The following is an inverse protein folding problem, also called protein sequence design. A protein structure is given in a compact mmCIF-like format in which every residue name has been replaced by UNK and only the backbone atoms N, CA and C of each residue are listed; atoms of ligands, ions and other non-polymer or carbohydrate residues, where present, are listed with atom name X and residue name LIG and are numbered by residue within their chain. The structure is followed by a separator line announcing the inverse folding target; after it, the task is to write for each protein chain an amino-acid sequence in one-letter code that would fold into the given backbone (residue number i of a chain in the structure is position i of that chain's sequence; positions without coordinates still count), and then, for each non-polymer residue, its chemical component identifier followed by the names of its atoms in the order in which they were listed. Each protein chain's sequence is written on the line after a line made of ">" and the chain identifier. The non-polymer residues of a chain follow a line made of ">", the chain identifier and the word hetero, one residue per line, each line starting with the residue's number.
data_IF_086176722362
#
_entry.id   IF_086176722362
#
_cell.length_a   1.000
_cell.length_b   1.000
_cell.length_c   1.000
_cell.angle_alpha   90.00
_cell.angle_beta   90.00
_cell.angle_gamma   90.00
#
_symmetry.space_group_name_H-M   'P 1'
#
loop_
_entity.id
_entity.type
_entity.pdbx_description
1 polymer ?
#
# COMPACT_ATOMS: atom_id res chain seq x y z
N UNK A 1 -1.94 -10.28 -14.23
CA UNK A 1 -0.92 -10.38 -13.66
C UNK A 1 -0.70 -9.10 -12.58
N UNK A 2 -0.44 -9.30 -11.62
CA UNK A 2 -0.22 -8.24 -10.33
C UNK A 2 0.80 -7.63 -9.96
N UNK A 3 1.21 -6.24 -9.72
CA UNK A 3 2.67 -5.96 -9.02
C UNK A 3 1.70 -5.23 -7.86
N UNK A 4 3.01 -5.27 -6.76
CA UNK A 4 2.55 -5.07 -5.44
C UNK A 4 3.73 -3.80 -5.36
N UNK A 5 3.69 -2.33 -5.14
CA UNK A 5 4.64 -1.80 -4.60
C UNK A 5 4.93 -1.73 -2.79
N UNK A 6 5.35 -2.03 -2.44
CA UNK A 6 6.04 -1.73 -0.54
C UNK A 6 6.30 -0.32 -0.77
N UNK A 7 5.57 0.21 0.27
CA UNK A 7 6.20 1.55 0.97
C UNK A 7 5.70 1.75 2.17
N UNK A 8 7.30 2.38 3.10
CA UNK A 8 7.23 2.05 4.20
C UNK A 8 7.24 3.85 4.98
N UNK A 9 6.02 3.95 5.79
CA UNK A 9 5.63 5.22 6.29
C UNK A 9 5.74 4.69 8.09
N UNK A 10 6.44 6.15 8.20
CA UNK A 10 7.12 6.19 9.74
C UNK A 10 6.02 6.82 10.50
N UNK A 11 5.10 7.40 10.33
CA UNK A 11 4.26 8.12 11.36
C UNK A 11 2.94 8.29 9.89
N UNK A 12 1.88 7.96 10.89
CA UNK A 12 0.45 8.11 10.58
C UNK A 12 -0.48 9.58 10.48
N UNK A 13 -0.08 10.37 9.83
CA UNK A 13 -0.59 11.61 10.08
C UNK A 13 -1.85 11.83 9.43
N UNK A 14 -2.85 12.83 9.45
CA UNK A 14 -4.29 12.75 8.75
C UNK A 14 -4.43 12.31 7.83
N UNK A 15 -3.32 12.54 6.85
CA UNK A 15 -3.73 11.68 5.42
C UNK A 15 -2.08 11.03 4.81
N UNK A 16 -2.73 9.85 5.08
CA UNK A 16 -1.85 8.28 4.56
C UNK A 16 -1.69 8.46 2.73
N UNK A 17 -0.40 8.98 2.37
CA UNK A 17 -0.07 9.22 0.76
C UNK A 17 1.65 8.60 0.37
N UNK A 18 1.74 7.39 -0.01
CA UNK A 18 2.76 7.22 -0.97
C UNK A 18 3.17 8.70 -1.74
N UNK A 19 4.97 8.57 -1.64
CA UNK A 19 5.71 9.41 -2.29
C UNK A 19 5.52 8.47 -3.65
N UNK A 20 4.61 9.46 -4.64
CA UNK A 20 4.70 8.85 -6.21
C UNK A 20 5.09 9.92 -7.00
N UNK A 21 6.30 9.11 -7.69
CA UNK A 21 7.12 10.27 -8.72
C UNK A 21 6.15 10.15 -10.35
N UNK A 22 6.30 11.07 -11.21
CA UNK A 22 6.13 11.24 -12.33
C UNK A 22 6.08 9.83 -13.54
N UNK A 23 7.58 9.27 -13.09
CA UNK A 23 7.74 8.14 -13.53
C UNK A 23 7.34 6.90 -13.12
N UNK A 24 6.40 7.10 -12.00
CA UNK A 24 6.09 5.76 -11.02
C UNK A 24 3.89 6.21 -12.11
N UNK A 25 4.02 7.15 -12.14
CA UNK A 25 2.70 7.30 -12.59
C UNK A 25 2.14 7.08 -13.91
N UNK A 26 3.69 7.24 -14.62
CA UNK A 26 3.39 6.80 -16.30
C UNK A 26 3.78 5.22 -16.19
N UNK A 27 4.17 4.72 -15.18
CA UNK A 27 4.37 3.12 -14.98
C UNK A 27 2.89 2.65 -14.76
N UNK A 28 2.04 3.47 -13.80
CA UNK A 28 0.96 2.67 -13.23
C UNK A 28 -0.15 3.11 -14.32
N UNK A 29 -0.21 4.21 -15.24
CA UNK A 29 -1.12 4.09 -16.28
C UNK A 29 -1.00 3.51 -17.36
N UNK A 30 0.43 2.86 -17.73
CA UNK A 30 0.83 1.81 -18.65
C UNK A 30 0.44 0.66 -18.35
N UNK A 31 0.23 0.25 -16.95
CA UNK A 31 -0.32 -0.99 -16.37
C UNK A 31 -2.16 -1.02 -16.56
N UNK A 32 -2.76 0.11 -16.11
CA UNK A 32 -4.02 0.44 -16.79
C UNK A 32 -4.33 0.22 -18.15
N UNK A 33 -3.49 0.22 -19.26
CA UNK A 33 -3.84 0.39 -20.27
C UNK A 33 -3.57 -1.04 -20.98
N UNK A 34 -3.12 -1.74 -20.25
CA UNK A 34 -2.06 -3.65 -20.04
C UNK A 34 -3.53 -4.17 -19.34
N UNK A 35 -4.58 -3.63 -18.35
CA UNK A 35 -5.32 -4.18 -17.96
C UNK A 35 -4.81 -5.12 -16.86
N UNK A 36 -3.57 -4.52 -16.12
CA UNK A 36 -2.87 -5.16 -15.01
C UNK A 36 -3.01 -4.30 -13.85
N UNK A 37 -2.81 -4.92 -12.59
CA UNK A 37 -3.57 -3.70 -11.65
C UNK A 37 -2.08 -4.13 -10.51
N UNK A 38 -1.78 -2.96 -10.29
CA UNK A 38 -0.67 -2.32 -9.33
C UNK A 38 -1.33 -2.16 -7.76
N UNK A 39 -1.09 -2.74 -6.56
CA UNK A 39 -1.54 -2.39 -5.42
C UNK A 39 -0.41 -2.17 -4.51
N UNK A 40 -0.50 -0.97 -3.72
CA UNK A 40 0.35 -0.58 -2.95
C UNK A 40 0.29 -1.24 -1.61
N UNK A 41 1.47 -1.52 -0.95
CA UNK A 41 1.57 -2.49 0.08
C UNK A 41 2.14 -1.46 1.20
N UNK A 42 1.44 -0.48 1.69
CA UNK A 42 1.46 -0.01 2.88
C UNK A 42 2.19 -0.40 4.18
N UNK A 43 3.33 -0.58 4.73
CA UNK A 43 4.10 -0.90 5.82
C UNK A 43 4.22 0.37 6.62
N UNK A 44 3.45 0.29 8.25
CA UNK A 44 3.56 1.22 9.15
C UNK A 44 4.01 0.65 10.05
N UNK A 45 5.15 1.64 11.19
CA UNK A 45 5.89 1.89 11.88
C UNK A 45 5.36 1.89 13.53
N UNK A 46 4.96 0.81 13.82
CA UNK A 46 4.59 0.93 15.53
C UNK A 46 5.37 1.81 16.34
N UNK A 47 4.93 2.83 16.66
CA UNK A 47 5.12 4.21 17.98
C UNK A 47 5.46 3.08 18.95
N UNK A 48 4.84 1.70 19.58
CA UNK A 48 5.70 1.00 20.63
C UNK A 48 6.54 0.33 20.45
N UNK A 49 6.79 -0.51 19.51
CA UNK A 49 7.53 -1.22 19.20
C UNK A 49 9.04 -0.63 17.95
N UNK A 50 8.98 0.68 17.51
CA UNK A 50 9.63 1.22 16.82
C UNK A 50 9.68 0.49 15.66
N UNK A 51 8.90 -0.93 15.10
CA UNK A 51 9.20 -1.94 13.76
C UNK A 51 7.97 -1.86 13.03
N UNK A 52 8.31 -1.88 11.80
CA UNK A 52 6.85 -1.93 11.08
C UNK A 52 6.43 -3.61 11.08
N UNK A 53 5.69 -3.37 12.01
CA UNK A 53 4.65 -4.75 12.13
C UNK A 53 3.26 -4.49 11.63
N UNK A 54 2.66 -3.58 11.45
CA UNK A 54 1.36 -3.49 10.50
C UNK A 54 1.69 -3.07 9.12
N UNK A 55 0.65 -3.64 8.11
CA UNK A 55 0.62 -2.97 6.98
C UNK A 55 -0.91 -3.11 6.21
N UNK A 56 -1.23 -2.55 5.35
CA UNK A 56 -2.87 -2.46 4.69
C UNK A 56 -2.44 -2.29 3.02
N UNK A 57 -3.14 -2.66 2.31
CA UNK A 57 -2.95 -2.13 0.87
C UNK A 57 -4.15 -1.04 0.25
N UNK A 58 -3.46 -0.22 -0.57
CA UNK A 58 -4.08 0.41 -1.22
C UNK A 58 -4.00 0.28 -2.73
N UNK A 59 -5.21 0.12 -3.19
CA UNK A 59 -5.22 0.30 -4.80
C UNK A 59 -4.16 1.87 -5.80
N UNK A 60 -4.11 1.93 -6.95
CA UNK A 60 -3.55 2.98 -7.65
C UNK A 60 -4.01 4.10 -7.22
N UNK A 61 -5.44 4.11 -7.43
CA UNK A 61 -6.43 5.74 -7.42
C UNK A 61 -6.23 5.85 -5.87
N UNK A 62 -6.42 5.26 -5.12
CA UNK A 62 -5.95 5.30 -3.35
C UNK A 62 -4.74 5.93 -3.06
N UNK A 63 -3.76 5.22 -3.55
CA UNK A 63 -2.42 5.74 -3.28
C UNK A 63 -1.96 7.30 -4.52
N UNK A 64 -2.67 7.34 -5.39
CA UNK A 64 -2.89 8.41 -6.14
C UNK A 64 -3.35 9.79 -5.39
N UNK A 65 -4.11 9.44 -4.35
CA UNK A 65 -5.32 10.64 -3.75
C UNK A 65 -4.63 10.59 -2.49
N UNK A 66 -4.44 9.49 -1.83
CA UNK A 66 -3.98 9.15 -0.31
C UNK A 66 -5.56 8.88 0.16
N UNK A 67 -5.04 8.17 1.60
CA UNK A 67 -6.44 7.60 2.26
C UNK A 67 -6.52 8.36 3.95
N UNK A 68 -7.37 8.89 4.30
CA UNK A 68 -7.53 9.23 6.09
C UNK A 68 -7.33 8.00 6.89
N UNK A 69 -6.86 8.69 8.18
CA UNK A 69 -6.78 7.81 9.13
C UNK A 69 -7.26 6.93 9.29
N UNK A 70 -8.95 7.47 9.22
CA UNK A 70 -10.52 6.66 9.70
C UNK A 70 -10.59 5.27 8.75
N UNK A 71 -10.22 6.04 7.45
CA UNK A 71 -9.88 4.27 6.13
C UNK A 71 -8.69 3.26 6.63
N UNK A 72 -8.01 3.79 7.19
CA UNK A 72 -6.42 3.02 6.96
C UNK A 72 -6.55 2.31 8.09
N UNK A 73 -6.85 3.09 9.56
CA UNK A 73 -7.02 1.96 10.92
C UNK A 73 -7.84 0.69 10.70
N UNK A 74 -9.06 0.80 10.35
CA UNK A 74 -9.60 -0.42 10.01
C UNK A 74 -9.06 -1.74 9.06
N UNK A 75 -8.22 -1.33 8.44
CA UNK A 75 -7.77 -1.66 7.62
C UNK A 75 -6.00 -2.63 7.64
N UNK A 76 -5.51 -2.10 8.75
CA UNK A 76 -4.27 -2.58 9.22
C UNK A 76 -4.33 -3.88 9.50
N UNK A 77 -3.56 -4.53 9.43
CA UNK A 77 -3.14 -5.64 9.40
C UNK A 77 -1.76 -6.37 10.21
N UNK A 78 -2.05 -7.41 10.45
CA UNK A 78 -0.13 -7.47 11.05
C UNK A 78 0.32 -8.69 9.42
N UNK A 79 1.64 -8.42 9.81
CA UNK A 79 2.28 -9.37 8.87
C UNK A 79 1.82 -10.52 8.31
N UNK A 80 1.75 -11.48 9.04
CA UNK A 80 1.18 -13.03 8.81
C UNK A 80 -0.05 -12.73 8.36
N UNK A 81 -0.74 -12.06 8.41
CA UNK A 81 -2.37 -11.86 7.36
C UNK A 81 -2.00 -11.43 6.21
N UNK A 82 -0.99 -10.15 6.35
CA UNK A 82 -0.14 -9.72 4.85
C UNK A 82 0.07 -10.40 3.88
N UNK A 83 0.91 -11.71 4.42
CA UNK A 83 1.72 -12.73 3.58
C UNK A 83 0.56 -13.62 3.43
N UNK A 84 -0.78 -14.11 4.09
CA UNK A 84 -1.42 -14.99 3.59
C UNK A 84 -2.60 -14.36 2.22
N UNK A 85 -2.54 -13.31 2.28
CA UNK A 85 -3.00 -12.09 1.37
C UNK A 85 -2.33 -12.47 0.37
N UNK A 86 -1.45 -12.16 -0.39
CA UNK A 86 0.09 -11.83 -1.15
C UNK A 86 -0.12 -13.54 -1.63
N UNK A 87 -0.41 -14.43 -0.98
CA UNK A 87 -0.19 -16.09 -1.55
C UNK A 87 -1.42 -16.39 -1.63
N UNK A 88 -2.83 -15.73 -1.63
CA UNK A 88 -3.61 -16.22 -2.21
C UNK A 88 -4.06 -15.24 -3.75
N UNK A 89 -3.62 -14.29 -3.81
CA UNK A 89 -3.30 -13.16 -5.29
C UNK A 89 -2.28 -13.61 -6.08
N UNK A 90 -1.48 -14.36 -5.50
CA UNK A 90 -0.32 -14.18 -6.28
C UNK A 90 0.39 -15.55 -6.93
N UNK A 91 -0.48 -16.73 -6.51
CA UNK A 91 -0.45 -18.04 -6.70
C UNK A 91 -1.50 -18.49 -7.78
#
# INVERSE_FOLDING_TARGET
>A
MVYIKHVFVSKIHSLVKPNITAEEIDFLRRLDQAHQHCYFLVYVKSKTTGRYDSAFFMDDIEAIKGLEVIEVEPRLKNLDTISQVIRSVLV
#
